data_IF_142514248744
#
_entry.id   IF_142514248744
#
_cell.length_a   1.000
_cell.length_b   1.000
_cell.length_c   1.000
_cell.angle_alpha   90.00
_cell.angle_beta   90.00
_cell.angle_gamma   90.00
#
_symmetry.space_group_name_H-M   'P 1'
#
loop_
_entity.id
_entity.type
_entity.pdbx_description
1 polymer ?
#
# COMPACT_ATOMS: atom_id res chain seq x y z
N UNK A 1 7.63 -18.13 -7.64
CA UNK A 1 9.39 -18.09 -7.89
C UNK A 1 9.56 -18.00 -6.22
N UNK A 2 9.99 -18.71 -5.38
CA UNK A 2 10.98 -18.90 -4.22
C UNK A 2 12.52 -18.57 -5.15
N UNK A 3 12.97 -17.87 -4.27
CA UNK A 3 13.99 -17.75 -3.40
C UNK A 3 15.12 -17.16 -2.90
N UNK A 4 14.97 -16.42 -1.77
CA UNK A 4 15.97 -16.26 -0.81
C UNK A 4 17.18 -15.15 -1.32
N UNK A 5 17.78 -14.24 -0.69
CA UNK A 5 18.77 -13.62 0.24
C UNK A 5 20.33 -14.29 -0.43
N UNK A 6 20.86 -13.16 -0.46
CA UNK A 6 22.34 -12.66 0.26
C UNK A 6 22.75 -11.66 0.12
N UNK A 7 22.93 -11.03 1.76
CA UNK A 7 23.74 -10.00 2.47
C UNK A 7 25.23 -9.95 1.73
N UNK A 8 26.12 -9.42 1.37
CA UNK A 8 27.18 -8.74 0.76
C UNK A 8 28.09 -7.71 2.22
N UNK A 9 28.31 -8.62 2.48
CA UNK A 9 29.26 -7.70 3.94
C UNK A 9 30.42 -7.59 3.48
N UNK A 10 31.18 -6.41 3.96
CA UNK A 10 32.32 -5.79 2.85
C UNK A 10 33.25 -5.91 4.30
N UNK A 11 34.57 -6.58 3.81
CA UNK A 11 35.99 -6.48 4.52
C UNK A 11 37.16 -6.31 3.45
N UNK A 12 37.73 -5.49 3.68
CA UNK A 12 39.12 -4.84 2.97
C UNK A 12 39.98 -5.85 3.43
N UNK A 13 41.33 -6.12 3.07
CA UNK A 13 42.89 -6.01 3.30
C UNK A 13 44.02 -5.07 2.47
N UNK A 14 44.36 -4.52 3.36
CA UNK A 14 45.52 -3.45 2.83
C UNK A 14 47.17 -4.57 2.37
N UNK A 15 48.02 -4.50 2.08
CA UNK A 15 49.21 -4.06 1.56
C UNK A 15 49.88 -4.51 0.41
N UNK A 16 51.16 -3.55 0.09
CA UNK A 16 52.12 -3.04 0.36
C UNK A 16 53.09 -3.76 0.01
N UNK A 17 54.02 -3.03 -1.23
CA UNK A 17 55.66 -3.83 -0.53
C UNK A 17 56.60 -3.87 -2.31
N UNK A 18 57.29 -2.82 -3.44
CA UNK A 18 58.68 -2.82 -3.55
C UNK A 18 59.23 -4.07 -4.57
N UNK A 19 59.49 -3.04 -5.52
CA UNK A 19 60.12 -3.79 -6.56
C UNK A 19 62.15 -3.72 -6.69
N UNK A 20 62.52 -4.51 -7.49
CA UNK A 20 63.58 -4.01 -7.99
C UNK A 20 63.80 -5.11 -9.59
N UNK A 21 63.34 -4.59 -11.02
CA UNK A 21 64.26 -3.81 -12.28
C UNK A 21 65.39 -4.56 -12.59
N UNK A 22 65.27 -5.41 -13.70
CA UNK A 22 66.62 -5.82 -14.75
C UNK A 22 66.55 -5.29 -16.45
N UNK A 23 67.45 -4.90 -16.76
CA UNK A 23 68.09 -3.55 -18.05
C UNK A 23 68.52 -4.73 -18.97
N UNK A 24 67.76 -4.33 -20.30
CA UNK A 24 68.22 -4.35 -21.35
C UNK A 24 69.18 -5.71 -22.31
N UNK A 25 68.53 -5.99 -23.43
CA UNK A 25 69.13 -5.39 -24.50
C UNK A 25 68.10 -6.33 -25.58
N UNK A 26 68.08 -5.44 -26.76
CA UNK A 26 67.37 -5.62 -27.75
C UNK A 26 67.81 -6.57 -28.96
N UNK A 27 67.37 -7.16 -29.80
CA UNK A 27 67.99 -7.34 -31.26
C UNK A 27 66.70 -7.90 -32.03
N UNK A 28 66.46 -7.47 -33.39
CA UNK A 28 65.41 -7.05 -34.33
C UNK A 28 66.07 -8.24 -35.55
N UNK A 29 64.94 -9.00 -35.96
CA UNK A 29 64.70 -9.48 -37.31
C UNK A 29 63.34 -9.21 -37.89
N UNK A 30 63.32 -9.32 -38.90
CA UNK A 30 62.55 -8.52 -39.96
C UNK A 30 61.63 -9.74 -40.82
N UNK A 31 60.56 -9.53 -41.06
CA UNK A 31 59.62 -10.72 -41.57
C UNK A 31 59.45 -11.64 -42.81
N UNK A 32 58.93 -12.52 -42.99
CA UNK A 32 58.10 -13.01 -44.09
C UNK A 32 57.35 -14.58 -43.53
N UNK A 33 56.30 -14.77 -44.72
CA UNK A 33 54.77 -14.50 -44.98
C UNK A 33 54.05 -15.34 -44.78
N UNK A 34 52.67 -14.69 -44.60
CA UNK A 34 51.36 -15.47 -44.15
C UNK A 34 50.64 -16.53 -43.70
N UNK A 35 49.44 -15.77 -42.29
CA UNK A 35 48.94 -16.06 -41.79
C UNK A 35 48.71 -17.18 -40.86
N UNK A 36 47.81 -17.49 -39.64
CA UNK A 36 47.44 -16.16 -38.46
C UNK A 36 47.92 -17.36 -36.96
N UNK A 37 47.53 -16.36 -35.97
CA UNK A 37 45.94 -16.18 -35.78
C UNK A 37 46.46 -14.58 -34.63
N UNK A 38 44.94 -14.11 -34.99
CA UNK A 38 44.68 -13.34 -33.42
C UNK A 38 45.86 -12.78 -32.19
N UNK A 39 45.57 -11.18 -32.28
CA UNK A 39 45.70 -10.57 -31.26
C UNK A 39 44.69 -9.61 -31.10
N UNK A 40 44.11 -10.05 -29.89
CA UNK A 40 43.30 -9.04 -28.98
C UNK A 40 43.67 -7.91 -28.86
N UNK A 41 43.86 -6.37 -29.39
CA UNK A 41 43.80 -4.99 -28.74
C UNK A 41 42.54 -4.98 -28.08
N UNK A 42 43.12 -4.96 -26.46
CA UNK A 42 42.24 -4.45 -25.33
C UNK A 42 41.72 -2.80 -25.56
N UNK A 43 40.08 -3.60 -25.90
CA UNK A 43 38.94 -1.93 -26.39
C UNK A 43 38.47 -1.53 -24.63
N UNK A 44 39.39 -0.65 -24.15
CA UNK A 44 38.68 0.24 -22.95
C UNK A 44 37.43 0.00 -23.18
N UNK A 45 36.42 -0.37 -22.13
CA UNK A 45 34.71 -0.53 -22.00
C UNK A 45 34.61 0.95 -21.55
N UNK A 46 34.45 1.82 -22.57
CA UNK A 46 33.49 2.63 -22.55
C UNK A 46 31.85 2.43 -21.73
N UNK A 47 31.95 2.55 -20.64
CA UNK A 47 30.28 2.71 -20.10
C UNK A 47 29.76 3.31 -20.88
N UNK A 48 28.85 2.40 -21.79
CA UNK A 48 27.83 3.79 -22.69
C UNK A 48 26.66 3.68 -21.84
N UNK A 49 26.90 5.19 -21.58
CA UNK A 49 25.32 5.86 -21.29
C UNK A 49 24.62 5.83 -22.27
N UNK A 50 23.52 4.78 -22.49
CA UNK A 50 22.43 5.08 -23.42
C UNK A 50 21.81 5.97 -23.20
N UNK A 51 22.29 7.13 -24.02
CA UNK A 51 21.36 8.38 -24.09
C UNK A 51 20.56 7.73 -24.96
N UNK A 52 19.41 7.89 -24.72
CA UNK A 52 17.69 6.88 -25.70
C UNK A 52 18.29 8.36 -27.09
N UNK A 53 18.60 7.87 -27.83
CA UNK A 53 17.98 8.33 -29.27
C UNK A 53 16.45 8.79 -29.29
N UNK A 54 16.32 9.98 -29.46
CA UNK A 54 14.77 10.56 -29.48
C UNK A 54 14.33 10.73 -30.75
N UNK A 55 13.97 9.35 -31.15
CA UNK A 55 13.60 9.08 -32.64
C UNK A 55 12.17 9.42 -32.12
N UNK A 56 11.53 9.33 -33.29
CA UNK A 56 10.08 9.90 -33.44
C UNK A 56 8.91 8.73 -32.61
N UNK A 57 9.47 7.96 -32.35
CA UNK A 57 8.74 6.90 -31.76
C UNK A 57 8.98 6.48 -30.47
N UNK A 58 9.66 7.59 -30.02
CA UNK A 58 10.09 7.93 -28.30
C UNK A 58 9.24 8.44 -28.11
N UNK A 59 8.73 9.54 -28.44
CA UNK A 59 8.23 10.74 -28.23
C UNK A 59 6.67 9.77 -28.38
N UNK A 60 5.88 9.06 -29.18
CA UNK A 60 4.77 8.36 -29.38
C UNK A 60 4.80 7.14 -27.93
N UNK A 61 6.05 6.98 -27.43
CA UNK A 61 5.66 5.78 -26.48
C UNK A 61 5.54 6.72 -25.40
N UNK A 62 6.23 7.71 -24.69
CA UNK A 62 6.33 8.66 -23.83
C UNK A 62 4.80 9.23 -24.00
N UNK A 63 4.20 9.44 -24.77
CA UNK A 63 2.73 10.42 -25.64
C UNK A 63 1.95 9.50 -24.96
N UNK A 64 1.83 7.99 -25.45
CA UNK A 64 1.35 6.81 -25.18
C UNK A 64 1.08 6.47 -23.33
N UNK A 65 2.25 6.01 -23.10
CA UNK A 65 2.50 5.94 -21.43
C UNK A 65 1.53 6.98 -20.90
N UNK A 66 1.57 8.17 -21.04
CA UNK A 66 1.00 9.26 -20.51
C UNK A 66 -0.28 9.37 -20.66
N UNK A 67 -0.98 8.61 -21.86
CA UNK A 67 -2.24 8.77 -21.87
C UNK A 67 -2.64 7.06 -21.24
N UNK A 68 -2.21 6.08 -21.25
CA UNK A 68 -2.26 4.96 -20.38
C UNK A 68 -2.54 5.46 -19.26
N UNK A 69 -1.79 5.90 -18.42
CA UNK A 69 -1.74 6.77 -16.92
C UNK A 69 -2.99 7.57 -16.73
N UNK A 70 -3.15 8.52 -17.70
CA UNK A 70 -4.49 8.97 -17.80
C UNK A 70 -6.04 8.60 -17.50
N UNK A 71 -6.17 7.29 -18.40
CA UNK A 71 -6.96 6.52 -18.55
C UNK A 71 -6.62 5.34 -17.76
N UNK A 72 -5.91 5.21 -16.76
CA UNK A 72 -5.57 3.82 -15.86
C UNK A 72 -6.66 4.68 -14.62
N UNK A 73 -7.36 5.53 -14.64
CA UNK A 73 -8.09 6.23 -13.09
C UNK A 73 -8.41 5.56 -12.53
N UNK A 74 -8.91 4.67 -11.57
CA UNK A 74 -10.19 4.40 -11.01
C UNK A 74 -11.18 4.82 -11.43
N UNK A 75 -12.10 4.31 -11.55
CA UNK A 75 -13.98 4.64 -11.74
C UNK A 75 -14.09 5.59 -10.30
N UNK A 76 -14.52 6.63 -10.34
CA UNK A 76 -14.65 7.52 -9.41
C UNK A 76 -16.22 6.90 -9.29
N UNK A 77 -16.30 5.97 -7.75
CA UNK A 77 -17.66 5.69 -7.44
C UNK A 77 -18.27 7.15 -6.84
N UNK A 78 -18.91 7.84 -7.27
CA UNK A 78 -19.01 9.54 -6.85
C UNK A 78 -20.25 9.08 -5.62
N UNK A 79 -21.63 7.92 -5.91
CA UNK A 79 -21.92 8.06 -4.79
C UNK A 79 -21.40 6.75 -3.82
N UNK A 80 -20.42 6.32 -3.50
CA UNK A 80 -19.58 5.72 -2.49
C UNK A 80 -19.06 6.57 -1.99
N UNK A 81 -18.65 7.67 -2.01
CA UNK A 81 -17.76 9.00 -1.32
C UNK A 81 -18.61 9.89 -0.17
N UNK A 82 -19.04 8.97 0.88
CA UNK A 82 -19.90 9.56 1.80
C UNK A 82 -18.80 10.26 2.83
N UNK A 83 -19.59 11.77 3.17
CA UNK A 83 -18.80 12.49 3.78
C UNK A 83 -19.66 12.78 5.40
N UNK A 84 -18.53 12.51 6.39
CA UNK A 84 -19.45 12.70 7.81
C UNK A 84 -19.42 14.03 7.73
N UNK A 85 -21.44 14.46 7.97
CA UNK A 85 -22.00 15.85 7.67
C UNK A 85 -22.21 16.12 9.25
N UNK A 86 -22.61 14.86 10.28
CA UNK A 86 -22.64 15.13 11.77
C UNK A 86 -21.96 14.42 12.29
N UNK A 87 -21.22 14.64 13.52
CA UNK A 87 -19.96 14.06 14.53
C UNK A 87 -20.63 13.81 15.77
N UNK A 88 -20.95 13.12 16.52
CA UNK A 88 -21.19 13.01 18.63
C UNK A 88 -19.54 12.41 18.84
N UNK A 89 -18.75 13.31 19.16
CA UNK A 89 -17.48 12.31 19.57
C UNK A 89 -17.74 11.77 20.98
N UNK A 90 -17.22 10.93 20.63
CA UNK A 90 -16.84 9.55 21.68
C UNK A 90 -16.81 10.10 23.09
N UNK A 91 -18.02 10.24 23.82
CA UNK A 91 -18.00 10.28 25.31
C UNK A 91 -17.45 9.14 25.90
N UNK A 92 -16.28 9.09 26.97
CA UNK A 92 -16.21 7.91 27.96
C UNK A 92 -15.54 8.60 28.58
N UNK A 93 -15.90 8.55 30.26
CA UNK A 93 -15.38 8.92 31.63
C UNK A 93 -14.71 7.77 32.06
N UNK A 94 -14.24 6.54 31.63
CA UNK A 94 -13.61 5.65 32.17
C UNK A 94 -14.34 4.39 32.91
N UNK A 95 -15.46 4.81 33.31
CA UNK A 95 -16.14 3.83 34.84
C UNK A 95 -17.82 3.21 34.12
N UNK A 96 -18.33 4.35 32.97
CA UNK A 96 -19.86 3.74 32.99
C UNK A 96 -20.04 3.36 31.83
N UNK A 97 -19.54 3.20 30.85
CA UNK A 97 -19.51 3.17 29.52
C UNK A 97 -18.65 4.52 28.44
N UNK A 98 -19.34 3.95 27.31
CA UNK A 98 -19.46 5.05 26.07
C UNK A 98 -20.55 5.47 25.46
N UNK A 99 -20.46 6.86 24.77
CA UNK A 99 -21.21 7.30 24.08
C UNK A 99 -21.00 7.67 22.48
N UNK A 100 -21.34 7.78 21.51
CA UNK A 100 -20.72 8.03 20.33
C UNK A 100 -21.67 7.96 19.15
N UNK A 101 -21.74 8.70 18.02
CA UNK A 101 -22.28 8.57 16.73
C UNK A 101 -21.99 9.18 15.63
N UNK A 102 -22.47 9.41 14.57
CA UNK A 102 -21.96 9.71 13.31
C UNK A 102 -23.30 9.67 12.69
N UNK A 103 -23.43 10.49 11.34
CA UNK A 103 -24.52 10.87 10.16
C UNK A 103 -22.94 11.26 8.91
N UNK A 104 -23.59 10.65 7.83
CA UNK A 104 -23.07 10.25 6.58
C UNK A 104 -23.98 11.22 5.36
N UNK A 105 -23.07 12.18 4.60
CA UNK A 105 -24.11 12.58 3.09
C UNK A 105 -24.51 11.93 2.83
N UNK A 106 -24.35 10.68 2.16
CA UNK A 106 -25.42 9.63 1.99
C UNK A 106 -26.76 9.36 3.00
N UNK A 107 -27.08 10.42 4.09
CA UNK A 107 -28.40 9.42 4.58
C UNK A 107 -27.80 8.47 5.39
N UNK A 108 -26.69 7.76 5.45
CA UNK A 108 -26.05 6.96 6.43
C UNK A 108 -26.48 7.74 7.69
N UNK A 109 -26.84 7.04 9.06
CA UNK A 109 -26.31 7.60 10.44
C UNK A 109 -25.85 6.41 11.12
N UNK A 110 -25.16 6.53 12.41
CA UNK A 110 -25.17 5.30 13.49
C UNK A 110 -24.54 6.32 14.61
N UNK A 111 -25.70 5.64 15.96
CA UNK A 111 -25.28 6.16 17.22
C UNK A 111 -25.32 4.64 18.02
N UNK A 112 -24.74 4.91 18.84
CA UNK A 112 -24.22 3.98 20.21
C UNK A 112 -23.99 4.40 21.17
N UNK A 113 -24.31 3.72 22.32
CA UNK A 113 -24.23 4.09 23.86
C UNK A 113 -24.28 2.96 24.47
N UNK A 114 -22.95 2.46 25.03
CA UNK A 114 -22.97 1.55 26.07
C UNK A 114 -23.17 2.05 27.74
N UNK A 115 -23.79 1.33 28.61
CA UNK A 115 -23.73 1.58 29.65
C UNK A 115 -23.62 0.05 30.63
N UNK A 116 -22.22 0.37 31.98
CA UNK A 116 -22.75 -0.88 32.60
C UNK A 116 -24.08 -0.79 33.73
N UNK A 117 -24.70 -2.28 33.32
CA UNK A 117 -25.62 -2.54 34.44
C UNK A 117 -25.01 -3.04 35.61
N UNK A 118 -25.65 -3.01 36.97
CA UNK A 118 -25.12 -3.40 38.04
C UNK A 118 -24.11 -3.80 38.43
N UNK A 119 -22.95 -2.51 38.15
CA UNK A 119 -21.43 -2.20 38.82
C UNK A 119 -21.32 -2.48 40.41
N UNK A 120 -20.48 -3.30 40.66
CA UNK A 120 -20.29 -3.83 41.62
C UNK A 120 -20.90 -4.92 42.33
N UNK A 121 -21.51 -5.28 41.70
CA UNK A 121 -22.69 -6.61 42.14
C UNK A 121 -21.72 -8.11 41.25
N UNK A 122 -22.61 -9.13 41.65
CA UNK A 122 -22.26 -10.31 40.78
C UNK A 122 -22.87 -10.24 39.19
N UNK A 123 -23.69 -9.65 38.78
CA UNK A 123 -24.02 -9.62 37.82
C UNK A 123 -23.92 -8.58 36.90
N UNK A 124 -23.12 -7.81 36.92
CA UNK A 124 -22.22 -6.75 36.32
C UNK A 124 -22.19 -6.92 34.82
N UNK A 125 -22.54 -6.56 34.06
CA UNK A 125 -22.87 -6.52 32.80
C UNK A 125 -22.97 -5.14 31.67
N UNK A 126 -22.25 -5.33 30.71
CA UNK A 126 -22.16 -3.83 29.77
C UNK A 126 -22.89 -3.97 29.07
N UNK A 127 -24.26 -3.40 28.52
CA UNK A 127 -25.28 -3.16 27.98
C UNK A 127 -25.12 -1.83 26.97
N UNK A 128 -25.17 -2.50 25.64
CA UNK A 128 -25.22 -1.63 24.66
C UNK A 128 -26.32 -1.30 23.70
N UNK A 129 -26.61 0.03 23.66
CA UNK A 129 -27.95 0.46 22.62
C UNK A 129 -27.38 1.36 21.90
N UNK A 130 -28.27 1.15 20.62
CA UNK A 130 -27.31 1.72 19.42
C UNK A 130 -28.70 1.68 18.28
N UNK A 131 -28.75 2.50 17.30
CA UNK A 131 -29.29 2.35 16.05
C UNK A 131 -28.17 2.90 15.06
N UNK A 132 -28.57 2.27 13.81
CA UNK A 132 -27.97 2.39 12.55
C UNK A 132 -29.40 2.17 11.35
N UNK A 133 -29.09 3.49 10.52
CA UNK A 133 -29.62 3.80 9.52
C UNK A 133 -29.14 3.88 8.34
N UNK A 134 -29.40 3.23 7.11
CA UNK A 134 -29.15 3.06 5.89
C UNK A 134 -29.86 3.54 5.03
N UNK A 135 -29.98 3.83 3.89
CA UNK A 135 -30.23 4.07 2.42
C UNK A 135 -30.12 3.16 1.68
N UNK A 136 -31.41 2.27 1.18
CA UNK A 136 -31.59 0.89 -0.19
C UNK A 136 -31.17 1.90 -1.30
N UNK A 137 -29.52 1.50 -1.91
CA UNK A 137 -29.57 1.96 -2.90
C UNK A 137 -30.87 2.13 -4.21
N UNK A 138 -31.63 0.93 -4.26
CA UNK A 138 -32.36 0.76 -5.70
C UNK A 138 -34.11 1.32 -5.21
N UNK A 139 -34.22 1.13 -4.09
CA UNK A 139 -35.71 1.52 -3.30
C UNK A 139 -35.65 3.13 -3.01
N UNK A 140 -33.94 3.60 -3.03
CA UNK A 140 -34.31 5.22 -2.04
C UNK A 140 -34.89 4.91 -0.71
N UNK A 141 -35.14 3.77 -0.01
CA UNK A 141 -35.92 3.86 1.08
C UNK A 141 -34.77 3.66 2.31
N UNK A 142 -35.22 4.78 3.47
CA UNK A 142 -34.23 4.53 4.37
C UNK A 142 -34.62 3.97 5.56
N UNK A 143 -34.09 2.53 6.06
CA UNK A 143 -34.22 1.39 6.93
C UNK A 143 -33.63 2.24 8.32
N UNK A 144 -33.97 1.82 9.45
CA UNK A 144 -33.80 2.25 10.77
C UNK A 144 -33.41 0.76 11.78
N UNK A 145 -32.56 0.65 12.27
CA UNK A 145 -32.72 -1.05 13.16
C UNK A 145 -32.03 -0.23 13.92
N UNK A 146 -32.96 -0.48 15.60
CA UNK A 146 -32.54 -0.20 17.02
C UNK A 146 -32.25 -1.82 17.30
N UNK A 147 -30.71 -1.25 18.62
CA UNK A 147 -30.72 -2.79 19.04
C UNK A 147 -30.63 -2.45 20.44
N UNK A 148 -30.49 -3.47 20.87
CA UNK A 148 -30.05 -3.96 22.31
C UNK A 148 -28.96 -4.77 22.50
N UNK A 149 -27.31 -5.03 22.94
CA UNK A 149 -27.01 -5.91 23.01
C UNK A 149 -27.00 -6.34 24.54
N UNK A 150 -27.04 -7.12 25.49
CA UNK A 150 -27.41 -7.57 26.47
C UNK A 150 -26.34 -9.16 26.70
N UNK A 151 -26.90 -9.60 28.15
CA UNK A 151 -25.70 -10.64 28.76
C UNK A 151 -26.57 -11.89 27.99
N UNK A 152 -28.09 -11.49 27.21
CA UNK A 152 -28.74 -12.56 26.67
C UNK A 152 -28.51 -12.36 24.92
N UNK A 153 -27.79 -11.74 24.84
CA UNK A 153 -26.93 -11.61 23.61
C UNK A 153 -27.78 -9.76 22.51
N UNK A 154 -27.64 -10.39 21.15
CA UNK A 154 -27.79 -9.27 20.51
C UNK A 154 -29.47 -9.17 19.78
N UNK A 155 -30.36 -8.61 20.59
CA UNK A 155 -31.56 -7.67 19.82
C UNK A 155 -31.87 -6.92 19.29
N UNK A 156 -32.47 -6.93 18.09
CA UNK A 156 -32.31 -6.27 16.88
C UNK A 156 -34.06 -6.03 16.67
N UNK A 157 -34.01 -4.80 16.74
CA UNK A 157 -35.47 -4.23 16.15
C UNK A 157 -35.57 -3.20 14.99
N UNK A 158 -36.84 -3.37 13.96
CA UNK A 158 -36.80 -3.00 12.90
C UNK A 158 -37.94 -3.13 12.20
N UNK A 159 -38.18 -2.26 11.49
CA UNK A 159 -39.83 -2.50 10.64
C UNK A 159 -39.47 -3.59 9.38
N UNK A 160 -38.27 -3.96 9.06
CA UNK A 160 -37.94 -4.49 7.67
C UNK A 160 -37.89 -6.09 8.36
N UNK A 161 -37.51 -6.02 9.39
CA UNK A 161 -36.88 -7.11 10.13
C UNK A 161 -38.29 -8.19 10.69
N UNK A 162 -37.75 -9.58 9.71
CA UNK A 162 -38.84 -10.80 10.28
C UNK A 162 -38.72 -10.98 11.93
N UNK A 163 -39.59 -10.61 12.72
CA UNK A 163 -40.06 -10.74 14.32
C UNK A 163 -40.02 -12.34 14.25
N UNK A 164 -39.85 -12.83 15.52
CA UNK A 164 -39.00 -14.29 15.53
C UNK A 164 -40.30 -14.63 16.68
#
# INVERSE_FOLDING_TARGET
MTVLHSIACWKAPTVSGKHPEFRSRSVQVKESPQHPPKHSSLTFSRNMVVVPSVDRSFKIIVFAAVVAVAFAAPPQNYHDQAVVVKETPLDNIGLDGYQFGYELSNGQAHQESAQLQNAGHENEALVVRGSFTYVDPETNVRYTVNYVADENGFHPEGAHLPVA
#
